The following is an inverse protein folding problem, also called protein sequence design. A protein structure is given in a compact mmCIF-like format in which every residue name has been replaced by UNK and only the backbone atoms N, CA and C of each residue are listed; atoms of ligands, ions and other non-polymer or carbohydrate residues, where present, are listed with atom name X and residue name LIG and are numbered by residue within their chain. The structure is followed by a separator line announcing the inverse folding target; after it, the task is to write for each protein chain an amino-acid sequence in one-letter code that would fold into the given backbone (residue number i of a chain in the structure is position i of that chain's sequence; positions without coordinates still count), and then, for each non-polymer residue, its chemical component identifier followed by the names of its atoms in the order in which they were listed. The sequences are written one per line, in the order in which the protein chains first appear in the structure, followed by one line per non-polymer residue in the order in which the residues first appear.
data_IF_112705447573
#
_entry.id   IF_112705447573
#
_cell.length_a   1.000
_cell.length_b   1.000
_cell.length_c   1.000
_cell.angle_alpha   90.00
_cell.angle_beta   90.00
_cell.angle_gamma   90.00
#
_symmetry.space_group_name_H-M   'P 1'
#
loop_
_entity.id
_entity.type
_entity.pdbx_description
1 polymer ?
#
# COMPACT_ATOMS: atom_id res chain seq x y z
N UNK A 1 -5.80 -12.51 12.27
CA UNK A 1 -4.71 -11.66 12.00
C UNK A 1 -5.14 -10.36 11.23
N UNK A 2 -5.34 -9.22 11.46
CA UNK A 2 -5.58 -8.02 11.44
C UNK A 2 -4.47 -7.73 10.56
N UNK A 3 -4.96 -7.07 8.42
CA UNK A 3 -4.06 -7.23 7.86
C UNK A 3 -4.60 -5.91 7.49
N UNK A 4 -4.19 -4.76 6.43
CA UNK A 4 -3.85 -3.94 5.82
C UNK A 4 -3.26 -3.71 4.63
N UNK A 5 -3.85 -3.21 3.17
CA UNK A 5 -3.25 -3.16 2.50
C UNK A 5 -3.45 -1.32 2.17
N UNK A 6 -2.11 -0.38 2.00
CA UNK A 6 -1.73 0.52 1.91
C UNK A 6 -2.38 0.87 0.11
N UNK A 7 -3.29 2.31 -0.26
CA UNK A 7 -2.71 2.11 -1.76
C UNK A 7 -3.20 3.37 -2.24
N UNK A 8 -1.73 4.13 -1.68
CA UNK A 8 -1.86 5.80 -2.48
C UNK A 8 -1.48 5.85 -3.58
N UNK A 9 -2.29 6.76 -4.32
CA UNK A 9 -2.77 6.64 -5.40
C UNK A 9 -3.27 7.70 -6.32
N UNK A 10 -2.89 8.50 -6.85
CA UNK A 10 -3.35 10.37 -6.96
C UNK A 10 -3.20 10.51 -8.50
N UNK A 11 -3.67 9.47 -9.44
CA UNK A 11 -4.75 9.06 -10.55
C UNK A 11 -5.73 9.17 -10.73
N UNK A 12 -6.59 8.79 -11.70
CA UNK A 12 -8.10 8.77 -12.16
C UNK A 12 -8.01 7.55 -11.99
N UNK A 13 -8.84 7.39 -11.44
CA UNK A 13 -9.46 5.93 -10.85
C UNK A 13 -9.76 5.14 -12.28
N UNK A 14 -9.34 3.58 -12.56
CA UNK A 14 -9.41 2.77 -13.25
C UNK A 14 -11.07 2.64 -13.70
N UNK A 15 -11.17 2.29 -14.39
CA UNK A 15 -13.20 2.23 -15.06
C UNK A 15 -13.48 0.62 -14.53
N UNK A 16 -12.54 -0.15 -13.85
CA UNK A 16 -12.85 -1.57 -13.28
C UNK A 16 -12.73 -1.20 -11.81
N UNK A 17 -12.52 0.09 -10.89
CA UNK A 17 -12.34 0.43 -9.72
C UNK A 17 -13.81 -0.71 -9.09
N UNK A 18 -14.74 -0.78 -9.32
CA UNK A 18 -15.89 -1.44 -8.82
C UNK A 18 -15.54 -2.76 -8.61
N UNK A 19 -15.08 -3.65 -9.19
CA UNK A 19 -14.34 -5.03 -9.64
C UNK A 19 -13.49 -5.25 -8.54
N UNK A 20 -12.89 -4.11 -8.72
CA UNK A 20 -11.25 -4.15 -7.65
C UNK A 20 -11.73 -4.28 -6.08
N UNK A 21 -12.81 -3.23 -5.92
CA UNK A 21 -13.82 -3.36 -4.48
C UNK A 21 -13.92 -4.62 -4.52
N UNK A 22 -14.92 -4.94 -5.10
CA UNK A 22 -15.51 -6.37 -4.96
C UNK A 22 -14.64 -7.55 -4.32
N UNK A 23 -13.33 -7.54 -5.63
CA UNK A 23 -12.42 -9.12 -4.94
C UNK A 23 -12.02 -8.24 -3.69
N UNK A 24 -11.92 -6.99 -3.09
CA UNK A 24 -11.26 -6.94 -1.95
C UNK A 24 -11.66 -7.16 -0.50
N UNK A 25 -14.02 -7.00 -0.81
CA UNK A 25 -14.46 -7.60 -0.02
C UNK A 25 -14.58 -8.95 -0.05
N UNK A 26 -14.42 -9.69 -0.73
CA UNK A 26 -14.04 -11.31 -0.83
C UNK A 26 -13.08 -11.58 0.50
N UNK A 27 -11.95 -10.88 0.58
CA UNK A 27 -10.74 -11.08 1.07
C UNK A 27 -11.59 -10.32 2.99
N UNK A 28 -10.35 -11.05 4.00
CA UNK A 28 -10.23 -10.69 4.72
C UNK A 28 -9.15 -9.76 5.26
N UNK A 29 -9.66 -8.72 4.75
CA UNK A 29 -7.95 -7.10 4.74
C UNK A 29 -8.53 -6.36 4.36
N UNK A 30 -8.34 -5.27 5.34
CA UNK A 30 -8.60 -4.08 5.55
C UNK A 30 -7.87 -3.51 4.03
N UNK A 31 -8.34 -2.84 3.15
CA UNK A 31 -7.72 -1.26 2.78
C UNK A 31 -8.00 0.15 2.68
N UNK A 32 -6.89 1.04 2.28
CA UNK A 32 -6.76 2.24 2.66
C UNK A 32 -6.69 2.91 1.04
N UNK A 33 -7.47 3.58 0.21
CA UNK A 33 -6.84 4.30 -0.54
C UNK A 33 -6.57 5.92 -0.42
N UNK A 34 -5.37 6.45 -0.48
CA UNK A 34 -5.45 7.66 -0.21
C UNK A 34 -4.60 8.33 -1.25
N UNK A 35 -5.88 9.28 -1.54
CA UNK A 35 -6.03 10.09 -2.96
C UNK A 35 -6.09 11.38 -2.72
N UNK A 36 -5.92 12.16 -1.52
CA UNK A 36 -5.18 13.21 -1.66
C UNK A 36 -3.84 13.82 -1.74
N UNK A 37 -3.24 14.00 -3.27
CA UNK A 37 -1.46 14.19 -3.38
C UNK A 37 -1.18 15.17 -2.35
N UNK A 38 -2.16 16.31 -1.84
CA UNK A 38 -1.65 17.48 -0.87
C UNK A 38 -1.15 17.13 0.31
N UNK A 39 -1.87 16.28 0.78
CA UNK A 39 -2.00 15.67 1.93
C UNK A 39 -0.65 14.36 2.50
N UNK A 40 -0.66 14.17 1.03
CA UNK A 40 0.46 13.04 0.68
C UNK A 40 1.85 13.73 0.84
N UNK A 41 1.99 14.84 0.67
CA UNK A 41 2.89 16.06 0.21
C UNK A 41 3.56 16.66 1.26
N UNK A 42 2.08 16.75 2.26
CA UNK A 42 2.52 17.25 3.60
C UNK A 42 3.06 16.39 4.84
N UNK A 43 2.47 14.73 4.33
CA UNK A 43 2.90 14.00 5.20
C UNK A 43 4.67 13.51 5.44
N UNK A 44 5.13 13.55 3.67
CA UNK A 44 6.40 13.66 3.06
C UNK A 44 7.29 14.65 3.99
N UNK A 45 6.71 15.66 3.79
CA UNK A 45 7.64 17.12 4.54
C UNK A 45 8.02 16.95 5.94
N UNK A 46 7.05 16.52 6.52
CA UNK A 46 6.90 16.20 8.33
C UNK A 46 7.40 14.91 8.82
N UNK A 47 6.88 14.09 8.08
CA UNK A 47 8.08 12.69 8.51
C UNK A 47 9.27 12.31 8.08
N UNK A 48 9.56 12.76 6.64
CA UNK A 48 10.52 12.24 5.96
C UNK A 48 11.46 13.47 5.84
N UNK A 49 11.28 14.26 5.91
CA UNK A 49 11.90 16.23 6.19
C UNK A 49 12.84 15.75 4.83
N UNK A 50 12.03 15.93 3.56
CA UNK A 50 12.42 15.30 2.60
C UNK A 50 11.52 16.96 1.35
N UNK A 51 11.72 17.41 0.45
CA UNK A 51 10.96 17.82 -0.58
C UNK A 51 10.10 16.59 -1.31
N UNK A 52 8.81 16.76 -1.42
CA UNK A 52 8.22 15.32 -1.96
C UNK A 52 8.34 15.94 -3.70
N UNK A 53 8.81 14.87 -4.20
CA UNK A 53 9.01 14.95 -5.98
C UNK A 53 8.14 14.31 -6.38
N UNK A 54 6.85 14.69 -6.72
CA UNK A 54 5.64 13.48 -6.83
C UNK A 54 4.68 14.54 -7.57
N UNK A 55 4.17 14.33 -8.43
CA UNK A 55 2.45 14.99 -9.12
C UNK A 55 1.91 13.83 -9.59
N UNK A 56 0.31 14.12 -9.55
CA UNK A 56 -0.82 13.21 -9.87
C UNK A 56 -0.49 12.83 -10.86
N UNK A 57 -1.05 11.71 -11.34
CA UNK A 57 -1.02 10.45 -12.42
C UNK A 57 0.17 9.70 -12.72
N UNK A 58 1.26 9.84 -12.51
CA UNK A 58 2.13 9.51 -12.33
C UNK A 58 2.90 8.47 -11.79
N UNK A 59 3.85 7.59 -12.52
CA UNK A 59 4.35 6.24 -11.27
C UNK A 59 5.23 7.03 -9.95
N UNK A 60 4.96 7.87 -9.89
CA UNK A 60 6.02 8.82 -9.00
C UNK A 60 6.05 8.10 -7.27
N UNK A 61 4.78 7.69 -7.11
CA UNK A 61 4.24 7.45 -5.85
C UNK A 61 5.64 6.26 -5.64
N UNK A 62 5.72 5.17 -6.34
CA UNK A 62 6.63 3.88 -6.15
C UNK A 62 7.84 4.60 -5.97
N UNK A 63 8.15 5.50 -6.30
CA UNK A 63 9.86 5.92 -5.16
C UNK A 63 9.75 6.12 -3.83
N UNK A 64 8.35 6.01 -3.16
CA UNK A 64 8.18 6.22 -1.69
C UNK A 64 7.67 5.05 -1.20
N UNK A 65 7.50 3.86 -1.84
CA UNK A 65 6.88 2.16 -1.00
C UNK A 65 8.13 2.43 0.01
N UNK A 66 9.04 1.79 0.25
CA UNK A 66 9.50 1.85 1.23
C UNK A 66 9.73 2.63 2.41
N UNK A 67 9.42 4.03 2.09
CA UNK A 67 8.93 4.65 3.54
C UNK A 67 7.41 5.07 3.94
N UNK A 68 6.42 4.05 3.40
CA UNK A 68 5.20 3.77 3.25
C UNK A 68 4.45 3.54 4.83
N UNK A 69 5.63 2.33 5.37
CA UNK A 69 5.43 1.68 7.09
C UNK A 69 5.25 2.90 7.89
N UNK A 70 6.22 4.01 7.94
CA UNK A 70 6.53 4.96 8.56
C UNK A 70 5.94 6.20 8.32
N UNK A 71 5.51 6.65 6.89
CA UNK A 71 4.68 7.58 6.28
C UNK A 71 2.99 6.97 7.56
N UNK A 72 3.00 6.37 7.28
CA UNK A 72 1.54 5.89 7.69
C UNK A 72 1.12 4.78 8.73
N UNK A 73 2.43 5.03 10.00
CA UNK A 73 2.97 4.48 10.87
C UNK A 73 1.20 4.42 11.86
N UNK A 74 0.83 5.94 12.26
CA UNK A 74 -0.24 5.82 12.63
C UNK A 74 -1.51 5.39 12.41
N UNK A 75 -1.92 4.59 11.36
CA UNK A 75 -2.78 3.39 10.41
C UNK A 75 -2.53 1.87 10.78
N UNK A 76 -1.73 1.59 10.66
CA UNK A 76 -0.73 0.22 10.53
C UNK A 76 -0.57 -0.20 12.12
N UNK A 77 -0.32 1.06 12.79
CA UNK A 77 0.09 0.60 14.71
C UNK A 77 -1.16 -0.75 15.03
N UNK A 78 -2.36 -0.45 14.37
CA UNK A 78 -3.14 -1.40 14.92
C UNK A 78 -3.85 -2.94 13.78
N UNK A 79 -2.79 -2.72 13.18
CA UNK A 79 -2.71 -4.08 12.28
C UNK A 79 -1.47 -5.00 12.75
N UNK A 80 -1.82 -6.24 12.17
CA UNK A 80 -0.39 -7.03 12.64
C UNK A 80 0.21 -7.42 11.39
N UNK A 81 -0.13 -7.03 10.28
CA UNK A 81 0.48 -7.03 9.01
C UNK A 81 0.04 -6.04 8.16
N UNK A 82 1.09 -5.39 7.49
CA UNK A 82 0.33 -4.58 6.12
C UNK A 82 1.03 -4.84 5.06
N UNK A 83 0.60 -4.21 3.98
CA UNK A 83 1.37 -3.72 2.39
C UNK A 83 0.68 -2.71 1.86
N UNK A 84 1.64 -2.87 1.00
CA UNK A 84 0.68 -1.69 -0.34
C UNK A 84 0.53 -2.43 -1.46
N UNK A 85 -0.45 -2.16 -2.43
CA UNK A 85 -1.37 -2.94 -3.22
C UNK A 85 -1.16 -1.87 -4.39
N UNK A 86 -1.62 -2.33 -5.80
CA UNK A 86 -2.10 -1.27 -6.94
C UNK A 86 -2.96 -2.16 -7.77
N UNK A 87 -4.20 -1.33 -8.35
CA UNK A 87 -5.46 -2.03 -8.89
C UNK A 87 -5.35 -2.63 -10.09
N UNK A 88 -4.26 -2.95 -10.35
CA UNK A 88 -3.86 -4.50 -11.28
C UNK A 88 -3.39 -5.20 -10.33
N UNK A 89 -3.50 -5.61 -9.36
CA UNK A 89 -3.33 -6.40 -8.26
C UNK A 89 -4.71 -7.45 -8.20
N UNK A 90 -4.50 -8.54 -8.36
CA UNK A 90 -5.86 -9.51 -7.72
C UNK A 90 -4.98 -10.54 -6.59
N UNK A 91 -5.81 -10.61 -5.53
CA UNK A 91 -5.34 -11.78 -4.54
C UNK A 91 -6.40 -12.96 -3.99
N UNK A 92 -6.05 -13.88 -4.09
CA UNK A 92 -6.66 -14.74 -3.54
C UNK A 92 -6.89 -15.01 -1.80
N UNK A 93 -6.73 -16.27 -1.72
CA UNK A 93 -6.78 -16.91 -0.09
C UNK A 93 -4.70 -16.32 0.13
N UNK A 94 -3.85 -15.05 0.49
CA UNK A 94 -2.68 -15.36 0.78
C UNK A 94 -2.45 -15.91 2.56
N UNK A 95 -3.17 -15.80 3.25
CA UNK A 95 -3.04 -16.57 4.60
C UNK A 95 -2.05 -17.89 4.30
N UNK A 96 -3.08 -18.92 3.21
CA UNK A 96 -1.87 -20.18 3.14
C UNK A 96 -0.58 -20.45 2.83
N UNK A 97 0.14 -18.69 2.60
CA UNK A 97 1.26 -18.64 2.05
C UNK A 97 1.99 -17.64 3.16
N UNK A 98 1.51 -17.34 4.08
CA UNK A 98 2.25 -16.14 4.80
C UNK A 98 3.40 -16.79 5.91
N UNK A 99 4.41 -16.30 5.72
CA UNK A 99 5.62 -17.14 6.02
C UNK A 99 5.22 -16.44 7.93
N UNK A 100 6.11 -17.45 8.93
CA UNK A 100 5.69 -17.03 10.02
C UNK A 100 7.09 -16.40 10.91
N UNK A 101 7.80 -16.27 10.15
CA UNK A 101 9.28 -16.21 10.79
C UNK A 101 10.02 -15.21 10.42
N UNK A 102 9.21 -14.52 9.79
CA UNK A 102 9.58 -13.05 8.66
C UNK A 102 9.26 -11.95 8.59
N UNK A 103 9.99 -10.72 9.36
CA UNK A 103 9.25 -9.57 8.91
C UNK A 103 9.27 -8.80 7.90
N UNK A 104 9.16 -9.00 6.81
CA UNK A 104 9.34 -8.38 5.12
C UNK A 104 9.33 -10.02 4.26
N UNK A 105 7.97 -10.28 3.47
CA UNK A 105 7.67 -11.08 2.68
C UNK A 105 7.68 -10.00 1.25
N UNK A 106 8.62 -10.74 0.71
CA UNK A 106 8.19 -10.51 -0.96
C UNK A 106 8.50 -11.66 -2.29
N UNK A 107 7.40 -11.32 -3.31
CA UNK A 107 7.40 -11.67 -4.38
C UNK A 107 8.41 -12.09 -5.09
N UNK A 108 9.17 -10.73 -4.92
CA UNK A 108 10.38 -10.82 -5.70
C UNK A 108 11.74 -10.96 -5.45
N UNK A 109 13.34 -11.42 -5.85
CA UNK A 109 13.98 -12.06 -5.17
C UNK A 109 15.23 -10.54 -4.98
N UNK A 110 14.88 -9.55 -6.37
CA UNK A 110 16.06 -8.27 -6.75
C UNK A 110 15.00 -6.87 -5.19
N UNK A 111 13.65 -7.08 -4.92
CA UNK A 111 13.44 -5.84 -4.37
C UNK A 111 12.20 -6.05 -3.51
N UNK A 112 11.93 -5.39 -2.45
CA UNK A 112 11.04 -5.57 -1.88
C UNK A 112 9.76 -5.08 -2.29
N UNK A 113 8.41 -5.77 -2.62
CA UNK A 113 7.43 -6.10 -2.89
C UNK A 113 6.15 -6.04 -2.07
N UNK A 114 5.28 -5.05 -2.39
CA UNK A 114 4.41 -3.89 -1.49
C UNK A 114 3.58 -5.28 -0.89
N UNK A 115 2.62 -6.43 -1.56
CA UNK A 115 1.85 -6.99 -1.20
C UNK A 115 1.57 -7.40 0.54
N UNK A 116 2.89 -7.96 0.60
CA UNK A 116 3.01 -8.33 2.33
C UNK A 116 4.26 -7.62 2.97
N UNK A 117 4.46 -6.44 4.14
CA UNK A 117 5.48 -5.83 3.76
C UNK A 117 5.67 -5.59 6.09
#
# INVERSE_FOLDING_TARGET
MKKIFLLPFFGQYPPWLDQWVANMEHLDYDYKIFSNLKKFKERVREILRIEPNIEGGTGKIWDYRPALGLLYADIIKDYDVWGHTDFDCVYGDVDKYMPKDFDIWSNHVDYVMGAWA
#
